data_IF_535341107966
#
_entry.id   IF_535341107966
#
_cell.length_a   1.000
_cell.length_b   1.000
_cell.length_c   1.000
_cell.angle_alpha   90.00
_cell.angle_beta   90.00
_cell.angle_gamma   90.00
#
_symmetry.space_group_name_H-M   'P 1'
#
loop_
_entity.id
_entity.type
_entity.pdbx_description
1 polymer ?
#
# COMPACT_ATOMS: atom_id res chain seq x y z
N UNK A 1 15.44 -0.01 -2.03
CA UNK A 1 14.69 -1.08 -1.84
C UNK A 1 13.27 -0.22 -2.34
N UNK A 2 12.41 -0.74 -3.23
CA UNK A 2 11.35 0.03 -3.88
C UNK A 2 10.30 -0.42 -2.85
N UNK A 3 9.73 0.42 -2.50
CA UNK A 3 8.08 0.42 -1.48
C UNK A 3 7.43 -1.03 -1.60
N UNK A 4 6.87 -1.28 -3.02
CA UNK A 4 6.43 -2.21 -3.51
C UNK A 4 7.17 -3.62 -2.99
N UNK A 5 8.44 -3.66 -2.49
CA UNK A 5 8.96 -4.88 -2.03
C UNK A 5 8.57 -5.10 -1.03
N UNK A 6 9.10 -3.71 -0.29
CA UNK A 6 8.86 -3.71 1.64
C UNK A 6 6.87 -3.83 1.71
N UNK A 7 6.25 -3.55 0.98
CA UNK A 7 4.76 -3.79 0.78
C UNK A 7 4.56 -5.19 0.75
N UNK A 8 5.36 -5.82 -0.45
CA UNK A 8 5.08 -7.01 -1.15
C UNK A 8 5.11 -8.30 0.64
N UNK A 9 6.04 -7.96 1.04
CA UNK A 9 7.08 -8.58 2.02
C UNK A 9 5.89 -9.03 2.93
N UNK A 10 5.28 -7.48 3.22
CA UNK A 10 4.45 -7.03 4.50
C UNK A 10 3.20 -8.07 4.75
N UNK A 11 2.79 -8.16 3.36
CA UNK A 11 1.53 -8.69 2.72
C UNK A 11 1.48 -10.36 3.29
N UNK A 12 2.95 -10.93 2.52
CA UNK A 12 3.12 -12.08 2.87
C UNK A 12 2.75 -12.30 4.14
N UNK A 13 3.42 -11.80 4.81
CA UNK A 13 3.75 -12.43 6.62
C UNK A 13 2.44 -11.96 7.27
N UNK A 14 1.81 -10.83 7.07
CA UNK A 14 0.12 -10.70 7.16
C UNK A 14 -0.89 -12.21 7.39
N UNK A 15 -0.57 -12.46 5.84
CA UNK A 15 -1.07 -13.37 5.54
C UNK A 15 -1.23 -14.41 6.11
N UNK A 16 0.14 -15.06 6.67
CA UNK A 16 0.40 -15.95 6.99
C UNK A 16 0.26 -16.02 8.78
N UNK A 17 0.22 -14.37 9.21
CA UNK A 17 -0.48 -14.56 10.23
C UNK A 17 -2.21 -14.89 10.36
N UNK A 18 -2.87 -14.55 9.76
CA UNK A 18 -3.85 -14.98 9.19
C UNK A 18 -4.70 -13.41 9.22
N UNK A 19 -4.43 -12.32 9.44
CA UNK A 19 -4.14 -10.90 9.14
C UNK A 19 -4.90 -10.64 8.10
N UNK A 20 -4.47 -10.75 6.88
CA UNK A 20 -5.25 -10.57 5.81
C UNK A 20 -5.50 -12.10 4.85
N UNK A 21 -6.05 -11.83 4.09
CA UNK A 21 -6.83 -13.22 3.60
C UNK A 21 -5.87 -13.42 2.52
N UNK A 22 -5.47 -14.65 1.53
CA UNK A 22 -5.10 -14.89 0.37
C UNK A 22 -6.40 -14.50 -0.78
N UNK A 23 -6.15 -14.36 -2.16
CA UNK A 23 -7.43 -14.34 -2.92
C UNK A 23 -7.62 -15.44 -3.67
N UNK A 24 -6.72 -16.38 -3.30
CA UNK A 24 -6.53 -17.80 -4.32
C UNK A 24 -6.04 -18.17 -5.24
N UNK A 25 -5.48 -16.78 -5.84
CA UNK A 25 -4.25 -16.80 -6.81
C UNK A 25 -3.29 -16.83 -6.91
N UNK A 26 -2.27 -16.96 -7.87
CA UNK A 26 -0.58 -17.01 -7.61
C UNK A 26 -0.25 -16.34 -8.78
N UNK A 27 0.77 -15.48 -8.49
CA UNK A 27 1.32 -13.94 -9.31
C UNK A 27 3.27 -14.46 -9.03
N UNK A 28 3.57 -14.09 -10.17
CA UNK A 28 5.08 -14.54 -10.63
C UNK A 28 5.74 -13.33 -10.75
N UNK A 29 6.66 -12.85 -10.67
CA UNK A 29 7.58 -11.91 -10.36
C UNK A 29 8.61 -12.14 -11.55
N UNK A 30 9.11 -11.58 -12.20
CA UNK A 30 10.25 -11.77 -12.98
C UNK A 30 11.26 -10.66 -12.33
N UNK A 31 12.66 -10.92 -12.19
CA UNK A 31 13.43 -9.81 -11.71
C UNK A 31 14.75 -9.50 -12.54
N UNK A 32 14.97 -8.32 -12.31
CA UNK A 32 16.03 -7.91 -13.42
C UNK A 32 17.00 -8.94 -13.63
N UNK A 33 17.41 -9.93 -13.04
CA UNK A 33 18.60 -10.81 -13.11
C UNK A 33 18.28 -11.99 -14.10
N UNK A 34 16.60 -12.10 -14.41
CA UNK A 34 16.03 -13.01 -15.20
C UNK A 34 15.46 -14.25 -14.11
N UNK A 35 16.05 -14.12 -12.75
CA UNK A 35 15.10 -14.93 -11.87
C UNK A 35 13.76 -15.09 -11.68
N UNK A 36 12.87 -15.99 -10.97
CA UNK A 36 11.57 -16.04 -11.12
C UNK A 36 11.33 -15.82 -9.91
N UNK A 37 10.24 -15.13 -8.91
CA UNK A 37 9.85 -15.16 -8.11
C UNK A 37 8.48 -15.56 -7.75
N UNK A 38 7.50 -16.74 -7.34
CA UNK A 38 6.14 -16.69 -6.97
C UNK A 38 5.83 -16.65 -5.58
N UNK A 39 4.70 -16.28 -5.62
CA UNK A 39 3.87 -15.80 -4.26
C UNK A 39 2.33 -15.94 -4.35
N UNK A 40 2.05 -16.43 -3.57
CA UNK A 40 0.20 -16.36 -3.61
C UNK A 40 -0.28 -15.08 -2.93
N UNK A 41 -1.20 -14.65 -4.22
CA UNK A 41 -1.67 -12.83 -3.94
C UNK A 41 -2.36 -12.94 -2.70
N UNK A 42 -2.24 -11.92 -2.00
CA UNK A 42 -3.14 -11.39 -1.04
C UNK A 42 -3.79 -10.06 -1.17
N UNK A 43 -4.54 -10.29 -0.31
CA UNK A 43 -5.82 -8.64 -0.68
C UNK A 43 -5.15 -7.27 -0.58
N UNK A 44 -5.27 -6.28 -0.64
CA UNK A 44 -4.48 -5.29 -0.99
C UNK A 44 -4.33 -4.82 0.71
N UNK A 45 -3.33 -3.67 0.11
CA UNK A 45 -3.15 -3.31 1.92
C UNK A 45 -2.53 -1.71 0.93
N UNK A 46 -3.13 -0.55 1.84
CA UNK A 46 -2.78 0.76 1.31
C UNK A 46 -3.25 1.41 2.69
N UNK A 47 -2.11 2.43 2.50
CA UNK A 47 -2.08 3.53 3.54
C UNK A 47 -3.40 4.39 3.53
N UNK A 48 -3.96 5.16 4.43
CA UNK A 48 -5.34 6.29 4.60
C UNK A 48 -5.37 6.77 3.34
N UNK A 49 -4.45 7.60 2.74
CA UNK A 49 -4.41 8.86 1.72
C UNK A 49 -4.54 7.73 0.28
N UNK A 50 -3.92 6.55 0.52
CA UNK A 50 -4.37 5.83 -1.27
C UNK A 50 -5.13 5.17 -1.40
N UNK A 51 -6.04 5.11 -0.39
CA UNK A 51 -7.05 4.45 -0.31
C UNK A 51 -8.58 5.17 -0.42
N UNK A 52 -8.09 6.15 0.09
CA UNK A 52 -8.79 7.27 -0.27
C UNK A 52 -8.68 8.24 -1.69
N UNK A 53 -7.57 8.17 -2.37
CA UNK A 53 -6.87 8.27 -3.54
C UNK A 53 -8.00 7.49 -4.13
N UNK A 54 -7.94 6.04 -4.06
CA UNK A 54 -8.66 5.06 -5.13
C UNK A 54 -9.98 5.27 -4.75
N UNK A 55 -10.56 6.27 -4.00
CA UNK A 55 -12.04 5.94 -4.06
C UNK A 55 -12.84 5.21 -2.52
N UNK A 56 -12.09 5.07 -1.79
CA UNK A 56 -12.24 4.09 -0.59
C UNK A 56 -12.02 5.20 1.02
N UNK A 57 -12.82 4.26 1.60
CA UNK A 57 -12.69 5.27 3.04
C UNK A 57 -12.20 4.04 4.19
N UNK A 58 -11.51 4.28 5.17
CA UNK A 58 -11.46 3.19 6.06
C UNK A 58 -13.41 3.04 6.90
N UNK A 59 -13.04 2.05 7.26
CA UNK A 59 -14.40 1.57 7.83
C UNK A 59 -13.94 2.39 9.51
N UNK A 60 -15.03 2.85 10.35
CA UNK A 60 -15.25 3.67 11.56
C UNK A 60 -14.93 2.42 12.27
N UNK A 61 -13.71 3.13 13.58
CA UNK A 61 -13.54 2.13 14.73
C UNK A 61 -12.31 1.01 13.86
N UNK A 62 -12.00 1.25 12.68
CA UNK A 62 -10.50 0.25 12.32
C UNK A 62 -9.30 1.08 12.77
N UNK A 63 -8.22 -0.21 13.41
CA UNK A 63 -7.04 0.17 13.45
C UNK A 63 -5.96 0.11 12.53
N UNK A 64 -4.85 0.70 11.71
CA UNK A 64 -4.19 -0.12 10.94
C UNK A 64 -3.84 -1.13 11.46
N UNK A 65 -3.34 -2.12 10.06
CA UNK A 65 -3.54 -3.46 10.66
C UNK A 65 -1.52 -3.95 10.43
N UNK A 66 -0.95 -2.92 10.21
CA UNK A 66 0.46 -2.70 9.80
C UNK A 66 0.71 -1.33 9.98
N UNK A 67 2.49 -0.87 10.39
CA UNK A 67 2.77 0.16 10.28
C UNK A 67 4.34 -0.68 9.57
N UNK A 68 4.95 -0.07 8.35
CA UNK A 68 6.01 -0.05 7.34
C UNK A 68 6.28 1.27 7.13
N UNK A 69 8.11 1.17 7.04
CA UNK A 69 8.57 2.58 6.70
C UNK A 69 8.31 2.16 5.50
N UNK A 70 8.55 3.75 4.47
CA UNK A 70 8.36 3.31 3.15
C UNK A 70 8.91 4.52 2.77
N UNK A 71 9.32 4.47 1.21
CA UNK A 71 10.40 5.82 0.53
C UNK A 71 9.16 7.03 0.55
N UNK A 72 9.21 8.09 0.92
CA UNK A 72 8.05 9.20 0.35
C UNK A 72 8.70 10.48 -0.06
N UNK A 73 8.23 10.93 -1.28
CA UNK A 73 9.02 11.88 -1.92
C UNK A 73 9.12 13.36 -1.15
N UNK A 74 9.40 14.07 -1.24
CA UNK A 74 9.25 15.66 -0.43
C UNK A 74 10.14 16.29 -1.70
N UNK A 75 9.66 17.59 -2.41
CA UNK A 75 9.69 18.63 -3.34
C UNK A 75 9.91 19.77 -2.81
N UNK A 76 10.98 20.17 -2.93
CA UNK A 76 11.00 21.55 -2.31
C UNK A 76 11.65 22.96 -3.98
N UNK A 77 11.17 23.17 -3.67
CA UNK A 77 11.51 24.44 -4.44
C UNK A 77 12.05 25.72 -4.13
N UNK A 78 13.59 25.97 -4.82
CA UNK A 78 14.28 27.14 -4.20
C UNK A 78 13.90 28.58 -4.87
N UNK A 79 14.71 29.32 -4.36
CA UNK A 79 14.21 30.88 -5.17
C UNK A 79 14.61 31.13 -6.87
N UNK A 80 15.41 30.29 -7.26
CA UNK A 80 15.89 30.61 -8.67
C UNK A 80 14.81 29.33 -8.86
N UNK A 81 13.72 28.72 -8.59
CA UNK A 81 12.86 28.16 -9.52
C UNK A 81 13.18 26.68 -9.87
N UNK A 82 14.39 26.38 -8.80
CA UNK A 82 15.02 24.64 -8.74
C UNK A 82 14.11 23.88 -7.96
N UNK A 83 13.78 22.87 -8.37
CA UNK A 83 12.70 22.06 -7.96
C UNK A 83 14.09 20.74 -7.12
N UNK A 84 13.74 20.76 -6.04
CA UNK A 84 15.06 19.68 -6.15
C UNK A 84 13.72 18.20 -4.55
N UNK A 85 13.96 16.91 -5.39
CA UNK A 85 13.19 16.12 -4.67
C UNK A 85 14.18 15.06 -4.02
N UNK A 86 13.32 15.30 -2.06
CA UNK A 86 14.26 14.06 -1.89
C UNK A 86 13.26 13.13 -1.06
N UNK A 87 13.66 11.91 -0.89
CA UNK A 87 13.47 10.90 -0.47
C UNK A 87 13.40 10.64 1.09
N UNK A 88 12.77 10.18 1.81
CA UNK A 88 12.46 9.73 3.55
C UNK A 88 12.06 8.96 3.77
N UNK A 89 12.69 8.11 4.60
CA UNK A 89 11.58 6.80 5.02
C UNK A 89 10.62 6.91 5.92
N UNK A 90 9.35 7.33 6.22
CA UNK A 90 8.42 7.60 6.79
C UNK A 90 7.51 6.25 7.21
N UNK A 91 6.98 6.37 8.29
CA UNK A 91 6.81 4.91 9.09
C UNK A 91 5.01 5.35 8.78
N UNK A 92 4.64 4.36 7.71
CA UNK A 92 3.37 4.45 7.55
C UNK A 92 2.49 3.54 8.14
N UNK A 93 0.79 3.95 8.16
CA UNK A 93 -0.01 3.26 9.13
C UNK A 93 -1.10 2.72 7.57
N UNK A 94 -0.60 1.19 7.79
CA UNK A 94 -1.76 0.45 6.37
C UNK A 94 -2.89 -0.29 7.08
N UNK A 95 -3.87 -0.58 6.25
CA UNK A 95 -5.23 -0.88 6.14
C UNK A 95 -5.29 -2.05 5.05
N UNK A 96 -5.99 -3.05 5.33
CA UNK A 96 -6.05 -4.13 4.86
C UNK A 96 -7.76 -3.74 3.64
N UNK A 97 -7.86 -4.38 2.99
CA UNK A 97 -9.03 -4.41 1.93
C UNK A 97 -10.01 -4.46 2.48
N UNK A 98 -10.47 -5.45 3.58
CA UNK A 98 -11.27 -5.78 4.47
C UNK A 98 -11.57 -4.58 5.59
N UNK A 99 -10.91 -3.88 5.44
CA UNK A 99 -11.19 -2.17 6.41
C UNK A 99 -11.64 -0.91 5.69
N UNK A 100 -12.22 -1.18 4.66
CA UNK A 100 -12.52 0.06 3.86
C UNK A 100 -13.51 -0.31 3.21
N UNK A 101 -14.33 0.29 2.37
CA UNK A 101 -15.76 0.35 2.01
C UNK A 101 -15.96 1.19 0.92
N UNK A 102 -16.61 1.54 -0.45
CA UNK A 102 -16.40 2.21 -1.32
C UNK A 102 -16.92 3.91 -0.32
N UNK A 103 -16.13 4.63 -0.62
CA UNK A 103 -16.79 6.24 -0.99
C UNK A 103 -17.49 6.50 -1.17
N UNK A 104 -18.14 6.10 -3.09
CA UNK A 104 -18.55 6.93 -3.92
C UNK A 104 -20.21 6.45 -3.94
N UNK A 105 -20.11 5.06 -3.09
CA UNK A 105 -21.35 4.83 -2.56
C UNK A 105 -22.39 5.77 -2.46
N UNK A 106 -22.18 6.54 -1.38
CA UNK A 106 -23.47 7.26 -0.99
C UNK A 106 -23.53 8.24 -2.22
N UNK A 107 -22.38 8.72 -2.71
CA UNK A 107 -22.44 10.31 -3.70
C UNK A 107 -23.20 9.74 -4.75
N UNK A 108 -23.10 7.94 -5.51
CA UNK A 108 -23.54 8.01 -6.36
C UNK A 108 -25.34 7.59 -6.72
N UNK A 109 -25.52 7.54 -5.15
CA UNK A 109 -26.79 7.38 -4.79
C UNK A 109 -27.78 8.48 -4.80
N UNK A 110 -27.44 8.51 -4.88
CA UNK A 110 -27.98 9.18 -4.82
C UNK A 110 -28.74 10.06 -5.42
#
# INVERSE_FOLDING_TARGET
MKNEIIILDAKQKLAEQGLIKYTGRTLMIELMDGSEYTFKETERIHTFMEWKRLGYKVKKGSKAITKLQIWVPTVKENEDGVKTTKFWLKNSAFFSESQVESADKKGGEK
#
